data_IF_628329537933
#
_entry.id   IF_628329537933
#
_cell.length_a   1.000
_cell.length_b   1.000
_cell.length_c   1.000
_cell.angle_alpha   90.00
_cell.angle_beta   90.00
_cell.angle_gamma   90.00
#
_symmetry.space_group_name_H-M   'P 1'
#
loop_
_entity.id
_entity.type
_entity.pdbx_description
1 polymer ?
#
# COMPACT_ATOMS: atom_id res chain seq x y z
N UNK A 1 -35.67 10.49 11.45
CA UNK A 1 -33.99 10.60 11.82
C UNK A 1 -33.19 10.07 11.35
N UNK A 2 -32.56 10.62 10.06
CA UNK A 2 -31.54 9.93 8.83
C UNK A 2 -30.32 9.89 10.09
N UNK A 3 -30.03 8.69 10.41
CA UNK A 3 -28.61 7.91 10.61
C UNK A 3 -27.70 8.44 9.14
N UNK A 4 -27.13 9.11 8.91
CA UNK A 4 -26.15 9.20 7.87
C UNK A 4 -24.97 8.49 8.67
N UNK A 5 -25.20 7.47 8.45
CA UNK A 5 -23.51 6.60 8.52
C UNK A 5 -22.65 7.63 7.47
N UNK A 6 -21.41 7.91 7.84
CA UNK A 6 -20.58 8.57 7.68
C UNK A 6 -19.58 8.26 6.69
N UNK A 7 -20.35 7.85 5.40
CA UNK A 7 -19.46 7.21 4.28
C UNK A 7 -18.38 7.90 4.16
N UNK A 8 -17.18 7.87 4.86
CA UNK A 8 -15.96 8.63 4.75
C UNK A 8 -15.51 7.65 3.07
N UNK A 9 -15.65 8.31 2.15
CA UNK A 9 -15.69 7.74 1.34
C UNK A 9 -13.85 7.98 0.86
N UNK A 10 -13.63 6.47 0.86
CA UNK A 10 -12.40 6.23 0.77
C UNK A 10 -11.47 7.39 -0.69
N UNK A 11 -10.41 7.54 -0.76
CA UNK A 11 -10.20 8.11 -1.90
C UNK A 11 -9.01 6.77 -2.38
N UNK A 12 -9.67 5.99 -3.34
CA UNK A 12 -8.95 4.93 -4.26
C UNK A 12 -7.93 5.60 -5.62
N UNK A 13 -7.59 6.47 -5.14
CA UNK A 13 -6.70 7.02 -5.95
C UNK A 13 -5.38 7.10 -5.38
N UNK A 14 -4.40 6.33 -4.49
CA UNK A 14 -3.38 6.42 -3.77
C UNK A 14 -3.03 4.97 -3.93
N UNK A 15 -1.54 5.30 -4.35
CA UNK A 15 -0.68 3.88 -4.80
C UNK A 15 -0.60 3.61 -6.47
N UNK A 16 -0.16 2.74 -6.43
CA UNK A 16 0.82 2.13 -7.99
C UNK A 16 0.28 0.44 -7.97
N UNK A 17 -0.08 -0.04 -9.03
CA UNK A 17 -0.74 -1.16 -9.49
C UNK A 17 0.95 -1.93 -10.27
N UNK A 18 2.04 -2.78 -9.70
CA UNK A 18 3.09 -3.28 -10.27
C UNK A 18 2.80 -4.38 -10.69
N UNK A 19 3.91 -5.17 -12.00
CA UNK A 19 4.24 -6.45 -11.26
C UNK A 19 5.67 -6.27 -11.37
N UNK A 20 5.96 -7.46 -10.05
CA UNK A 20 6.65 -7.38 -9.62
C UNK A 20 7.00 -8.60 -8.61
N UNK A 21 8.07 -9.35 -8.54
CA UNK A 21 8.37 -10.11 -7.33
C UNK A 21 8.29 -9.91 -5.79
N UNK A 22 8.04 -10.56 -5.27
CA UNK A 22 8.50 -10.01 -3.55
C UNK A 22 9.68 -9.20 -3.21
N UNK A 23 10.49 -9.90 -3.66
CA UNK A 23 11.80 -9.29 -3.35
C UNK A 23 11.77 -8.51 -3.81
N UNK A 24 11.09 -8.03 -5.35
CA UNK A 24 11.77 -6.45 -6.24
C UNK A 24 10.92 -5.66 -5.13
N UNK A 25 9.78 -5.67 -4.47
CA UNK A 25 9.42 -5.02 -3.63
C UNK A 25 9.41 -4.47 -2.15
N UNK A 26 10.14 -6.16 -1.44
CA UNK A 26 10.86 -5.68 -0.64
C UNK A 26 12.53 -4.84 -0.65
N UNK A 27 12.91 -4.86 -1.82
CA UNK A 27 13.99 -4.33 -2.41
C UNK A 27 13.49 -2.58 -2.68
N UNK A 28 12.29 -2.69 -2.98
CA UNK A 28 11.60 -1.50 -3.33
C UNK A 28 11.58 -0.84 -1.75
N UNK A 29 10.98 -1.84 -0.40
CA UNK A 29 10.56 -0.86 0.79
C UNK A 29 12.23 -0.38 1.52
N UNK A 30 13.12 -1.34 1.18
CA UNK A 30 14.56 -1.17 1.27
C UNK A 30 15.35 0.96 1.01
N UNK A 31 14.88 1.31 -0.02
CA UNK A 31 14.79 2.51 -0.42
C UNK A 31 14.03 3.46 -0.08
N UNK A 32 13.54 3.23 0.99
CA UNK A 32 12.26 4.34 1.59
C UNK A 32 11.98 4.12 2.98
N UNK A 33 12.17 3.09 3.68
CA UNK A 33 12.06 2.77 5.04
C UNK A 33 13.26 2.38 5.69
N UNK A 34 14.24 3.20 6.82
CA UNK A 34 14.93 3.28 7.78
C UNK A 34 14.59 1.87 8.54
N UNK A 35 15.44 0.34 8.72
CA UNK A 35 15.39 -0.43 9.67
C UNK A 35 13.69 -0.97 9.69
N UNK A 36 13.18 -1.89 9.09
CA UNK A 36 12.01 -2.46 9.13
C UNK A 36 11.47 -3.99 9.37
N UNK A 37 10.89 -4.07 10.08
CA UNK A 37 10.17 -5.29 9.66
C UNK A 37 9.02 -5.65 8.45
N UNK A 38 9.35 -7.08 8.38
CA UNK A 38 8.18 -7.45 7.22
C UNK A 38 7.44 -8.59 7.79
N UNK A 39 5.75 -8.19 7.62
CA UNK A 39 4.81 -8.67 8.28
C UNK A 39 4.09 -9.29 7.22
N UNK A 40 3.41 -10.82 7.25
CA UNK A 40 2.21 -11.45 6.27
C UNK A 40 0.87 -11.41 7.07
N UNK A 41 0.04 -11.02 5.90
CA UNK A 41 -1.45 -10.96 6.88
C UNK A 41 -2.03 -11.58 5.31
N UNK A 42 -3.36 -12.51 6.05
CA UNK A 42 -4.24 -12.98 5.07
C UNK A 42 -5.48 -12.06 4.72
N UNK A 43 -6.25 -11.73 3.37
CA UNK A 43 -7.31 -11.11 3.52
C UNK A 43 -8.14 -10.49 4.60
N UNK A 44 -8.14 -11.53 5.58
CA UNK A 44 -9.08 -11.51 6.75
C UNK A 44 -8.13 -10.60 8.14
N UNK A 45 -7.14 -10.51 7.75
CA UNK A 45 -5.96 -9.91 8.64
C UNK A 45 -5.42 -10.85 9.62
N UNK A 46 -5.02 -11.78 9.10
CA UNK A 46 -4.74 -13.05 10.75
C UNK A 46 -3.14 -13.18 9.96
N UNK A 47 -2.44 -13.58 10.87
CA UNK A 47 -0.76 -13.71 10.63
C UNK A 47 -0.23 -14.42 10.03
N UNK A 48 0.15 -14.72 8.54
CA UNK A 48 0.58 -15.92 8.27
C UNK A 48 2.07 -16.34 7.78
N UNK A 49 2.33 -17.28 7.79
CA UNK A 49 4.42 -17.88 7.90
C UNK A 49 4.61 -17.20 6.42
N UNK A 50 5.93 -17.22 6.58
CA UNK A 50 6.55 -16.81 5.06
C UNK A 50 6.31 -17.72 3.86
N UNK A 51 6.23 -19.27 4.56
CA UNK A 51 6.13 -20.37 3.87
C UNK A 51 5.13 -20.68 3.10
N UNK A 52 3.64 -20.11 3.79
CA UNK A 52 2.43 -20.04 3.12
C UNK A 52 2.45 -18.91 2.06
N UNK A 53 2.04 -20.04 0.57
CA UNK A 53 1.68 -19.18 -0.53
C UNK A 53 0.84 -18.05 -0.52
N UNK A 54 1.23 -17.22 -1.15
CA UNK A 54 0.09 -15.64 -0.73
C UNK A 54 -1.01 -16.46 -1.92
N UNK A 55 -2.16 -15.72 -1.42
CA UNK A 55 -3.42 -16.14 -2.43
C UNK A 55 -4.24 -14.71 -2.54
N UNK A 56 -5.00 -14.25 -3.46
CA UNK A 56 -5.48 -12.71 -3.88
C UNK A 56 -6.14 -12.33 -2.52
N UNK A 57 -5.69 -10.59 -2.44
CA UNK A 57 -6.22 -10.31 -1.44
C UNK A 57 -5.25 -10.30 0.07
N UNK A 58 -4.35 -11.24 -0.01
CA UNK A 58 -3.42 -11.16 1.08
C UNK A 58 -2.47 -9.86 1.18
N UNK A 59 -1.77 -9.61 2.08
CA UNK A 59 -0.52 -8.58 1.76
C UNK A 59 0.44 -8.70 2.90
N UNK A 60 1.44 -8.10 1.77
CA UNK A 60 2.72 -7.83 3.23
C UNK A 60 2.85 -6.55 3.84
N UNK A 61 3.05 -6.19 5.10
CA UNK A 61 3.36 -5.16 5.73
C UNK A 61 5.06 -4.95 5.81
N UNK A 62 5.91 -3.96 5.26
CA UNK A 62 6.94 -3.62 5.31
C UNK A 62 6.60 -2.34 6.80
N UNK A 63 7.49 -2.52 7.73
CA UNK A 63 7.07 -1.45 8.94
C UNK A 63 8.44 -1.09 9.58
N UNK A 64 8.30 0.51 9.47
CA UNK A 64 9.63 0.94 9.79
C UNK A 64 9.95 0.46 11.63
N UNK A 65 11.30 0.71 12.30
CA UNK A 65 11.35 0.17 13.38
C UNK A 65 11.09 1.39 14.52
N UNK A 66 9.96 2.68 14.07
CA UNK A 66 10.03 3.80 14.75
C UNK A 66 8.77 3.64 15.47
N UNK A 67 9.09 4.36 16.68
CA UNK A 67 7.70 4.27 17.88
C UNK A 67 6.56 5.17 17.32
N UNK A 68 6.87 6.23 16.99
CA UNK A 68 6.03 7.53 16.77
C UNK A 68 5.95 7.37 15.15
N UNK A 69 4.79 6.97 14.81
CA UNK A 69 4.42 7.20 13.47
C UNK A 69 4.88 6.67 12.21
N UNK A 70 5.39 5.06 12.58
CA UNK A 70 6.52 4.15 11.55
C UNK A 70 5.33 4.32 10.13
N UNK A 71 6.43 4.73 9.26
CA UNK A 71 5.88 4.42 7.91
C UNK A 71 6.03 2.77 7.59
N UNK A 72 5.21 2.73 6.32
CA UNK A 72 4.97 1.44 6.19
C UNK A 72 4.78 1.38 4.45
N UNK A 73 5.53 0.73 4.05
CA UNK A 73 4.75 -0.30 2.37
C UNK A 73 3.86 -1.29 2.88
N UNK A 74 2.95 -0.93 2.36
CA UNK A 74 1.86 -2.39 2.11
C UNK A 74 1.92 -2.54 0.44
N UNK A 75 2.03 -4.25 0.16
CA UNK A 75 1.61 -4.51 -0.62
C UNK A 75 0.37 -5.69 -0.71
N UNK A 76 -0.02 -5.76 -1.60
CA UNK A 76 -1.60 -6.18 -1.30
C UNK A 76 -1.07 -7.73 -2.81
N UNK A 77 -1.30 -8.23 -2.65
CA UNK A 77 -1.66 -10.07 -3.74
C UNK A 77 -2.98 -9.38 -4.85
N UNK A 78 -2.79 -9.14 -5.99
CA UNK A 78 -3.71 -8.70 -6.52
C UNK A 78 -4.28 -10.10 -7.73
N UNK A 79 -3.28 -10.80 -8.48
CA UNK A 79 -3.09 -12.42 -8.88
C UNK A 79 -1.70 -12.17 -9.36
N UNK A 80 -1.12 -13.31 -9.47
CA UNK A 80 0.09 -13.85 -10.46
C UNK A 80 0.94 -12.61 -10.27
N UNK A 81 1.79 -12.34 -9.80
CA UNK A 81 2.90 -11.07 -9.52
C UNK A 81 2.39 -9.98 -9.75
N UNK A 82 1.38 -9.68 -10.03
CA UNK A 82 0.82 -8.13 -9.80
C UNK A 82 0.19 -7.67 -8.42
N UNK A 83 0.70 -6.85 -7.77
CA UNK A 83 0.39 -6.11 -6.64
C UNK A 83 -0.26 -4.69 -6.91
N UNK A 84 -0.99 -4.33 -5.54
CA UNK A 84 -1.44 -3.26 -5.29
C UNK A 84 -0.21 -2.62 -4.60
N UNK A 85 0.15 -1.65 -4.43
CA UNK A 85 1.37 -1.34 -3.28
C UNK A 85 0.87 0.27 -3.28
N UNK A 86 0.79 0.92 -1.79
CA UNK A 86 0.59 1.89 -1.28
C UNK A 86 1.55 2.39 0.20
N UNK A 87 2.35 3.45 0.47
CA UNK A 87 3.05 3.94 1.02
C UNK A 87 2.56 5.22 1.69
N UNK A 88 2.61 4.46 3.29
CA UNK A 88 1.27 5.40 4.32
C UNK A 88 2.59 5.25 5.23
N UNK A 89 1.58 5.91 6.34
CA UNK A 89 2.05 6.38 7.84
C UNK A 89 1.17 6.43 8.72
N UNK A 90 1.52 6.04 9.87
CA UNK A 90 0.46 5.48 10.84
C UNK A 90 -0.01 6.98 11.60
N UNK A 91 -0.66 7.27 11.78
CA UNK A 91 -1.49 8.40 11.99
C UNK A 91 -0.89 9.00 13.44
N UNK A 92 -0.09 10.15 14.62
CA UNK A 92 0.04 9.91 15.55
C UNK A 92 -0.86 10.00 16.22
N UNK A 93 -1.30 9.66 17.66
CA UNK A 93 -1.98 9.43 18.63
C UNK A 93 -2.27 11.04 18.76
N UNK A 94 -3.45 11.54 18.66
CA UNK A 94 -3.64 12.91 19.06
C UNK A 94 -4.25 13.75 17.14
N UNK A 95 -3.44 12.88 16.18
CA UNK A 95 -3.68 13.78 14.86
C UNK A 95 -2.86 14.30 14.74
N UNK A 96 -2.57 15.30 13.28
CA UNK A 96 -1.66 16.17 13.76
C UNK A 96 -1.48 17.64 14.03
N UNK A 97 -0.70 17.95 14.57
CA UNK A 97 -0.36 19.25 15.61
C UNK A 97 -1.11 20.27 14.68
N UNK A 98 -0.81 20.36 13.65
CA UNK A 98 -1.12 21.51 12.54
C UNK A 98 -1.16 21.01 11.23
N UNK A 99 -1.71 21.95 10.22
CA UNK A 99 -1.80 21.45 8.87
C UNK A 99 -0.78 21.57 8.47
N UNK A 100 0.09 22.23 8.92
CA UNK A 100 1.69 22.40 8.18
C UNK A 100 2.27 21.00 8.45
N UNK A 101 2.11 20.31 9.60
CA UNK A 101 2.52 19.04 9.84
C UNK A 101 1.75 17.85 9.39
N UNK A 102 0.34 17.91 8.65
CA UNK A 102 -0.08 17.14 7.86
C UNK A 102 0.42 17.44 6.44
N UNK A 103 0.56 18.41 5.92
CA UNK A 103 1.28 18.64 4.67
C UNK A 103 2.87 18.34 4.67
N UNK A 104 3.18 18.05 5.68
CA UNK A 104 4.79 17.77 5.41
C UNK A 104 4.99 16.29 5.01
N UNK A 105 3.64 15.42 6.03
CA UNK A 105 3.21 13.74 6.03
C UNK A 105 3.04 13.44 4.76
N UNK A 106 2.21 14.87 3.98
CA UNK A 106 1.80 13.76 2.30
C UNK A 106 3.07 13.78 1.47
N UNK A 107 3.55 15.11 1.47
CA UNK A 107 4.86 15.55 0.90
C UNK A 107 5.65 14.30 1.38
N UNK A 108 5.83 13.38 2.27
CA UNK A 108 6.55 12.48 2.47
C UNK A 108 6.50 11.21 1.92
N UNK A 109 5.37 11.07 2.30
CA UNK A 109 4.46 9.96 1.37
C UNK A 109 4.48 9.75 -0.26
N UNK A 110 4.35 11.07 -0.36
CA UNK A 110 4.16 11.23 -2.04
C UNK A 110 6.01 11.17 -2.47
N UNK A 111 6.74 11.78 -1.93
CA UNK A 111 8.01 11.55 -1.69
C UNK A 111 8.53 9.96 -1.99
N UNK A 112 7.83 9.07 -1.27
CA UNK A 112 8.54 7.72 -1.10
C UNK A 112 7.98 6.91 -2.07
N UNK A 113 6.74 6.98 -2.62
CA UNK A 113 6.18 6.36 -3.88
C UNK A 113 6.79 7.38 -4.98
N UNK A 114 7.40 8.02 -4.67
CA UNK A 114 8.23 8.42 -6.27
C UNK A 114 9.59 7.55 -6.20
N UNK A 115 10.24 7.58 -5.18
CA UNK A 115 11.25 6.99 -5.09
C UNK A 115 10.97 5.03 -5.44
N UNK A 116 10.26 4.99 -5.16
CA UNK A 116 9.59 3.61 -4.86
C UNK A 116 9.27 3.08 -6.89
N UNK A 117 8.86 3.75 -7.36
CA UNK A 117 8.24 3.95 -8.76
C UNK A 117 9.82 4.26 -9.76
N UNK A 118 10.03 5.20 -8.91
CA UNK A 118 11.73 5.08 -9.77
C UNK A 118 12.66 3.60 -9.52
N UNK A 119 12.84 3.30 -8.56
CA UNK A 119 13.68 1.97 -8.12
C UNK A 119 13.44 0.58 -9.20
N UNK A 120 11.38 0.86 -9.21
CA UNK A 120 11.09 -0.80 -9.54
C UNK A 120 11.42 -0.10 -11.57
N UNK A 121 11.46 0.92 -11.60
CA UNK A 121 11.64 1.15 -12.93
C UNK A 121 13.04 0.91 -13.65
N UNK A 122 14.06 1.89 -13.43
CA UNK A 122 15.09 2.03 -13.42
C UNK A 122 16.18 0.54 -13.17
N UNK A 123 15.66 0.50 -11.72
CA UNK A 123 16.97 -0.22 -11.24
C UNK A 123 16.71 -2.15 -10.63
N UNK A 124 15.46 -1.95 -10.79
CA UNK A 124 14.64 -3.69 -10.88
C UNK A 124 14.09 -4.01 -11.95
N UNK A 125 13.77 -2.87 -13.18
CA UNK A 125 13.76 -3.32 -14.44
C UNK A 125 12.10 -3.71 -14.74
N UNK A 126 11.02 -2.98 -13.78
CA UNK A 126 9.74 -3.70 -13.44
C UNK A 126 9.45 -2.79 -14.92
N UNK A 127 8.13 -3.01 -16.01
CA UNK A 127 7.72 -2.95 -17.08
C UNK A 127 6.57 -2.30 -16.76
N UNK A 128 5.67 -2.90 -15.85
CA UNK A 128 4.08 -2.52 -15.68
C UNK A 128 4.41 -1.89 -13.99
N UNK A 129 4.25 -0.93 -14.39
CA UNK A 129 4.57 0.10 -12.82
C UNK A 129 3.08 1.43 -13.53
N UNK A 130 1.94 1.09 -13.14
CA UNK A 130 0.89 2.25 -12.85
C UNK A 130 -0.43 2.85 -11.97
N UNK A 131 0.04 3.81 -12.36
CA UNK A 131 -0.81 4.49 -11.23
C UNK A 131 -2.35 3.93 -10.52
N UNK A 132 -2.76 3.44 -9.83
CA UNK A 132 -4.43 3.32 -9.37
C UNK A 132 -5.45 4.11 -10.36
N UNK A 133 -5.55 5.43 -10.07
CA UNK A 133 -6.35 6.53 -11.12
C UNK A 133 -5.95 6.03 -12.22
N UNK A 134 -5.14 5.54 -13.09
CA UNK A 134 -4.89 5.80 -14.03
C UNK A 134 -4.69 4.34 -14.19
N UNK A 135 -4.88 3.42 -13.88
CA UNK A 135 -4.95 2.03 -14.11
C UNK A 135 -6.10 1.38 -14.86
N UNK A 136 -6.21 0.95 -16.30
CA UNK A 136 -7.82 0.69 -16.89
C UNK A 136 -7.67 -1.29 -16.83
N UNK A 137 -8.20 -1.99 -15.67
CA UNK A 137 -8.20 -3.19 -16.44
C UNK A 137 -8.74 -4.00 -17.73
N UNK A 138 -8.15 -4.61 -17.95
CA UNK A 138 -8.35 -5.53 -19.43
C UNK A 138 -9.68 -6.50 -19.18
N UNK A 139 -10.32 -6.66 -17.99
CA UNK A 139 -11.14 -7.46 -17.53
C UNK A 139 -12.07 -7.10 -17.14
N UNK A 140 -13.44 -6.35 -17.03
CA UNK A 140 -14.24 -6.08 -16.35
C UNK A 140 -14.56 -6.73 -15.20
N UNK A 141 -14.12 -8.08 -15.26
CA UNK A 141 -14.90 -8.68 -13.93
C UNK A 141 -13.57 -8.92 -12.58
N UNK A 142 -12.33 -8.87 -13.50
CA UNK A 142 -11.29 -8.72 -12.50
C UNK A 142 -11.40 -7.60 -11.76
N UNK A 143 -11.64 -6.03 -12.30
CA UNK A 143 -11.21 -4.46 -12.20
C UNK A 143 -12.48 -4.81 -10.60
N UNK A 144 -13.38 -5.19 -10.55
CA UNK A 144 -14.71 -5.34 -9.40
C UNK A 144 -14.15 -5.79 -8.15
N UNK A 145 -12.97 -7.42 -8.56
CA UNK A 145 -12.28 -7.91 -7.05
C UNK A 145 -11.36 -7.06 -6.44
N UNK A 146 -10.52 -6.98 -8.00
CA UNK A 146 -8.99 -5.66 -7.58
C UNK A 146 -9.60 -4.85 -6.61
N UNK A 147 -10.48 -3.83 -7.04
CA UNK A 147 -11.07 -2.57 -6.46
C UNK A 147 -11.27 -3.00 -5.08
N UNK A 148 -12.44 -4.49 -4.92
CA UNK A 148 -13.20 -4.43 -3.75
C UNK A 148 -11.36 -5.22 -2.64
N UNK A 149 -10.64 -5.66 -3.06
CA UNK A 149 -9.76 -5.74 -2.51
C UNK A 149 -8.60 -4.91 -2.18
N UNK A 150 -8.57 -3.81 -2.71
CA UNK A 150 -7.77 -2.72 -2.51
C UNK A 150 -8.34 -1.85 -1.33
N UNK A 151 -9.98 -1.85 -1.42
CA UNK A 151 -11.12 -0.90 -1.06
C UNK A 151 -10.79 -1.66 0.66
N UNK A 152 -11.17 -3.25 0.78
CA UNK A 152 -10.81 -3.91 1.80
C UNK A 152 -9.49 -3.30 2.81
N UNK A 153 -8.36 -3.65 1.91
CA UNK A 153 -6.85 -3.29 2.24
C UNK A 153 -7.12 -1.94 2.65
N UNK A 154 -7.67 -0.93 2.01
CA UNK A 154 -7.18 1.06 2.41
C UNK A 154 -8.22 0.77 3.41
N UNK A 155 -9.11 0.72 4.11
CA UNK A 155 -9.90 0.43 4.99
C UNK A 155 -9.20 0.12 6.43
N UNK A 156 -8.40 -0.78 6.45
CA UNK A 156 -7.77 -1.38 7.41
C UNK A 156 -6.00 0.15 7.92
N UNK A 157 -6.12 0.32 6.57
CA UNK A 157 -4.34 1.03 6.57
C UNK A 157 -4.69 2.61 6.76
N UNK A 158 -5.64 3.04 5.90
CA UNK A 158 -6.28 4.39 6.19
C UNK A 158 -6.84 4.95 7.46
N UNK A 159 -5.92 5.63 7.96
CA UNK A 159 -6.23 6.01 9.65
C UNK A 159 -6.27 7.56 9.82
#
# INVERSE_FOLDING_TARGET
MSNESGDTKIDTQEGIIVEASIEQLRRAAEKVLFEFDEYRYNIDGEVQSVEEPMEPGDYVVFEEKIKNSPAQVVVVTIIRGLWYLISTSQMPQGGYGSGRDAMRAAEAEEKRERIIKEFLRKEAGVQKIEDVCDWKPDLHAEAKEVLGIINKASRKWVH
#
